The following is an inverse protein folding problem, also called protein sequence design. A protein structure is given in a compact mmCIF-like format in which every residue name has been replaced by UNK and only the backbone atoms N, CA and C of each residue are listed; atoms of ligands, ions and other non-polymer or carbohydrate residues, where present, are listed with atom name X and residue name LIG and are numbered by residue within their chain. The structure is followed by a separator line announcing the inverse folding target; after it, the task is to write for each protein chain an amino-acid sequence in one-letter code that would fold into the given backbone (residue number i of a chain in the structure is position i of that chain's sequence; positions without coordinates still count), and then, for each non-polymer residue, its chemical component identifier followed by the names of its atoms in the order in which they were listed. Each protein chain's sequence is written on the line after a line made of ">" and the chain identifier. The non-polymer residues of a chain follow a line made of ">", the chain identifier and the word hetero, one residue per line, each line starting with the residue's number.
data_IF_188088927514
#
_entry.id   IF_188088927514
#
_cell.length_a   1.000
_cell.length_b   1.000
_cell.length_c   1.000
_cell.angle_alpha   90.00
_cell.angle_beta   90.00
_cell.angle_gamma   90.00
#
_symmetry.space_group_name_H-M   'P 1'
#
loop_
_entity.id
_entity.type
_entity.pdbx_description
1 polymer ?
#
# COMPACT_ATOMS: atom_id res chain seq x y z
N UNK A 1 27.69 0.73 13.66
CA UNK A 1 26.41 0.72 14.35
C UNK A 1 25.56 1.69 13.36
N UNK A 2 24.07 1.20 13.23
CA UNK A 2 23.42 2.36 12.56
C UNK A 2 22.55 3.13 14.26
N UNK A 3 22.51 4.41 13.88
CA UNK A 3 21.62 4.81 14.80
C UNK A 3 20.88 5.44 13.94
N UNK A 4 19.73 4.52 14.87
CA UNK A 4 18.08 4.69 14.24
C UNK A 4 17.25 5.66 14.92
N UNK A 5 17.91 6.10 15.72
CA UNK A 5 17.13 6.62 16.81
C UNK A 5 15.89 6.43 17.38
N UNK A 6 15.17 6.99 18.26
CA UNK A 6 13.68 6.59 18.99
C UNK A 6 12.76 6.18 17.99
N UNK A 7 12.03 4.48 18.26
CA UNK A 7 10.88 4.25 17.40
C UNK A 7 9.84 4.98 17.91
N UNK A 8 9.39 5.16 16.42
CA UNK A 8 8.00 6.03 16.33
C UNK A 8 6.84 5.20 16.08
N UNK A 9 6.87 4.25 15.34
CA UNK A 9 5.74 3.69 15.49
C UNK A 9 6.00 2.45 14.90
N UNK A 10 5.41 1.04 14.54
CA UNK A 10 4.94 -0.39 14.38
C UNK A 10 4.03 -0.48 13.57
N UNK A 11 4.17 -0.97 12.00
CA UNK A 11 3.37 -0.64 11.24
C UNK A 11 3.18 -2.81 10.59
N UNK A 12 2.30 -3.43 10.63
CA UNK A 12 1.98 -4.54 9.86
C UNK A 12 1.81 -4.43 8.67
N UNK A 13 2.02 -5.92 7.98
CA UNK A 13 1.32 -5.96 6.57
C UNK A 13 1.37 -7.31 6.94
N UNK A 14 -0.19 -7.98 6.74
CA UNK A 14 -0.41 -8.65 6.89
C UNK A 14 -1.17 -9.30 5.26
N UNK A 15 -1.15 -10.48 5.07
CA UNK A 15 -1.69 -10.84 3.81
C UNK A 15 -3.00 -11.39 4.21
N UNK A 16 -4.10 -10.40 4.16
CA UNK A 16 -5.36 -10.85 4.19
C UNK A 16 -5.95 -12.48 3.13
N UNK A 17 -5.99 -13.59 3.04
CA UNK A 17 -6.36 -14.07 2.28
C UNK A 17 -7.61 -14.47 2.29
N UNK A 18 -8.35 -13.67 1.65
CA UNK A 18 -9.71 -13.26 1.60
C UNK A 18 -10.78 -14.86 0.63
N UNK A 19 -9.01 -15.37 -0.23
CA UNK A 19 -10.29 -17.01 -0.22
C UNK A 19 -10.36 -17.92 0.49
N UNK A 20 -9.15 -17.87 1.70
CA UNK A 20 -9.35 -18.82 2.81
C UNK A 20 -10.64 -18.46 3.53
N UNK A 21 -10.77 -17.36 3.73
CA UNK A 21 -12.41 -17.17 4.37
C UNK A 21 -13.24 -17.57 3.30
N UNK A 22 -13.23 -17.51 2.07
CA UNK A 22 -14.32 -17.66 1.12
C UNK A 22 -14.34 -18.85 0.75
N UNK A 23 -12.92 -19.92 0.62
CA UNK A 23 -12.77 -21.13 0.67
C UNK A 23 -13.69 -21.90 1.99
N UNK A 24 -13.79 -21.53 2.91
CA UNK A 24 -14.15 -21.96 4.06
C UNK A 24 -15.88 -21.34 4.67
N UNK A 25 -16.34 -20.48 4.01
CA UNK A 25 -17.53 -20.46 3.92
C UNK A 25 -18.57 -21.01 2.83
N UNK A 26 -17.69 -21.71 1.19
CA UNK A 26 -18.11 -22.00 0.75
C UNK A 26 -18.10 -23.68 1.05
N UNK A 27 -16.78 -24.15 1.56
CA UNK A 27 -17.24 -25.15 2.89
C UNK A 27 -18.43 -25.96 3.47
N UNK A 28 -18.32 -24.77 4.26
CA UNK A 28 -19.74 -24.55 5.43
C UNK A 28 -20.49 -24.94 4.50
N UNK A 29 -20.98 -24.27 3.53
CA UNK A 29 -22.46 -24.08 2.54
C UNK A 29 -22.93 -25.49 2.57
N UNK A 30 -21.46 -26.46 1.45
CA UNK A 30 -21.39 -27.32 0.77
C UNK A 30 -22.08 -28.48 2.15
N UNK A 31 -20.78 -28.48 2.99
CA UNK A 31 -21.13 -29.38 4.02
C UNK A 31 -22.59 -29.13 4.90
N UNK A 32 -23.29 -28.13 4.78
CA UNK A 32 -24.26 -28.23 5.72
C UNK A 32 -25.44 -28.51 4.56
N UNK A 33 -25.25 -28.35 3.40
CA UNK A 33 -26.58 -29.06 2.32
C UNK A 33 -26.08 -30.48 2.08
N UNK A 34 -25.22 -31.17 2.17
CA UNK A 34 -25.20 -32.77 1.91
C UNK A 34 -25.68 -33.17 3.77
N UNK A 35 -25.39 -32.33 5.04
CA UNK A 35 -25.89 -32.73 6.00
C UNK A 35 -27.41 -32.75 5.95
N UNK A 36 -27.86 -31.80 5.42
CA UNK A 36 -29.43 -31.14 5.54
C UNK A 36 -29.91 -32.71 4.31
N UNK A 37 -29.76 -32.80 3.35
CA UNK A 37 -30.15 -33.96 2.59
C UNK A 37 -29.89 -35.26 2.71
N UNK A 38 -29.00 -35.58 3.01
CA UNK A 38 -28.25 -36.81 3.88
C UNK A 38 -29.68 -36.69 5.46
N UNK A 39 -30.03 -36.00 6.11
CA UNK A 39 -31.34 -35.86 7.13
C UNK A 39 -32.76 -36.19 6.68
N UNK A 40 -32.61 -35.55 5.60
CA UNK A 40 -33.88 -35.99 4.84
C UNK A 40 -34.05 -37.11 4.23
N UNK A 41 -32.92 -37.81 3.82
CA UNK A 41 -33.37 -39.18 2.74
C UNK A 41 -32.76 -39.95 3.80
N UNK A 42 -31.94 -40.13 4.30
CA UNK A 42 -32.11 -41.13 5.72
C UNK A 42 -32.75 -41.84 7.02
N UNK A 43 -32.75 -42.92 7.55
CA UNK A 43 -33.31 -42.67 8.96
C UNK A 43 -32.40 -42.64 10.12
N UNK A 44 -31.09 -42.74 9.37
CA UNK A 44 -29.95 -41.86 10.21
C UNK A 44 -30.15 -41.07 11.90
N UNK A 45 -30.98 -40.15 10.91
CA UNK A 45 -30.83 -38.72 11.55
C UNK A 45 -32.23 -38.74 12.11
N UNK A 46 -33.29 -39.90 12.62
CA UNK A 46 -34.40 -39.92 13.34
C UNK A 46 -34.82 -38.97 14.36
N UNK A 47 -33.46 -38.88 15.14
CA UNK A 47 -33.52 -38.39 16.49
C UNK A 47 -33.04 -36.46 16.17
N UNK A 48 -33.74 -36.07 16.37
CA UNK A 48 -32.98 -34.21 16.32
C UNK A 48 -31.69 -34.19 17.34
N UNK A 49 -31.75 -34.95 17.89
CA UNK A 49 -30.82 -34.53 19.19
C UNK A 49 -29.60 -34.53 18.65
N UNK A 50 -28.93 -36.02 17.77
CA UNK A 50 -28.19 -36.49 16.99
C UNK A 50 -27.73 -35.52 15.63
N UNK A 51 -28.32 -34.78 15.51
CA UNK A 51 -28.62 -34.11 14.25
C UNK A 51 -27.36 -32.38 14.64
N UNK A 52 -28.65 -32.17 15.84
CA UNK A 52 -28.04 -31.00 16.27
C UNK A 52 -27.02 -31.22 17.33
N UNK A 53 -26.38 -32.09 17.50
CA UNK A 53 -24.94 -32.38 18.23
C UNK A 53 -23.95 -32.28 16.98
N UNK A 54 -24.51 -32.70 15.87
CA UNK A 54 -23.51 -33.26 14.90
C UNK A 54 -23.10 -31.49 14.40
N UNK A 55 -24.21 -30.83 13.71
CA UNK A 55 -23.99 -29.48 13.61
C UNK A 55 -23.78 -28.55 14.46
N UNK A 56 -23.39 -28.56 16.08
CA UNK A 56 -23.15 -27.62 16.99
C UNK A 56 -21.08 -28.50 16.99
N UNK A 57 -20.92 -29.28 16.19
CA UNK A 57 -19.36 -30.40 16.51
C UNK A 57 -18.84 -30.05 15.26
N UNK A 58 -19.54 -29.46 14.36
CA UNK A 58 -18.95 -29.25 12.87
C UNK A 58 -18.74 -27.71 12.77
N UNK A 59 -20.05 -26.98 13.35
CA UNK A 59 -20.02 -25.27 13.54
C UNK A 59 -18.49 -24.67 14.69
N UNK A 60 -18.39 -25.80 15.76
CA UNK A 60 -17.55 -25.63 16.77
C UNK A 60 -16.16 -25.74 16.12
N UNK A 61 -16.02 -27.16 15.37
CA UNK A 61 -14.62 -27.41 14.77
C UNK A 61 -14.43 -26.10 13.77
N UNK A 62 -15.13 -25.66 12.89
CA UNK A 62 -14.91 -24.63 11.79
C UNK A 62 -14.61 -23.49 12.30
N UNK A 63 -15.38 -22.89 13.36
CA UNK A 63 -15.05 -21.73 14.25
C UNK A 63 -13.37 -21.65 14.91
N UNK A 64 -12.81 -22.71 15.46
CA UNK A 64 -12.31 -23.08 15.59
C UNK A 64 -10.72 -23.24 14.84
N UNK A 65 -10.85 -23.25 13.61
CA UNK A 65 -10.07 -23.92 12.60
C UNK A 65 -10.13 -22.21 12.29
N UNK A 66 -10.94 -21.69 11.94
CA UNK A 66 -10.86 -20.09 11.44
C UNK A 66 -10.42 -19.08 12.24
N UNK A 67 -10.57 -19.33 13.54
CA UNK A 67 -9.96 -18.66 14.32
C UNK A 67 -8.36 -18.97 14.60
N UNK A 68 -7.89 -20.23 14.36
CA UNK A 68 -6.54 -20.57 14.50
C UNK A 68 -6.02 -20.32 13.39
N UNK A 69 -6.48 -20.00 11.90
CA UNK A 69 -6.26 -19.92 10.96
C UNK A 69 -5.22 -18.22 10.82
N UNK A 70 -6.31 -17.31 12.12
CA UNK A 70 -6.52 -15.92 11.71
C UNK A 70 -5.67 -15.57 12.96
N UNK A 71 -5.36 -16.57 13.81
CA UNK A 71 -4.22 -16.38 14.46
C UNK A 71 -3.00 -16.36 14.60
N UNK A 72 -2.42 -17.70 13.39
CA UNK A 72 -1.48 -17.47 12.63
C UNK A 72 -0.90 -17.11 11.78
N UNK A 73 -2.32 -16.11 10.86
CA UNK A 73 -1.31 -15.28 9.72
C UNK A 73 -0.41 -14.29 10.26
N UNK A 74 0.79 -14.49 9.76
CA UNK A 74 2.33 -13.89 10.00
C UNK A 74 2.24 -12.68 8.94
N UNK A 75 2.65 -11.42 9.69
CA UNK A 75 2.95 -10.53 8.41
C UNK A 75 3.93 -10.58 7.75
N UNK A 76 3.57 -10.60 6.23
CA UNK A 76 4.79 -10.75 5.31
C UNK A 76 5.61 -9.77 5.73
N UNK A 77 5.22 -8.53 5.83
CA UNK A 77 6.14 -7.46 6.16
C UNK A 77 5.75 -6.33 7.53
N UNK A 78 6.89 -6.24 8.45
CA UNK A 78 6.91 -5.42 9.31
C UNK A 78 7.52 -4.09 9.26
N UNK A 79 6.80 -2.93 9.25
CA UNK A 79 7.66 -1.67 9.46
C UNK A 79 7.56 -1.07 10.92
N UNK A 80 9.55 -0.86 11.24
CA UNK A 80 9.38 0.01 12.29
C UNK A 80 9.85 1.67 12.03
N UNK A 81 9.13 2.16 12.08
CA UNK A 81 9.69 3.89 11.65
C UNK A 81 10.46 4.35 12.95
N UNK A 82 11.52 4.88 12.51
CA UNK A 82 12.47 5.82 13.79
C UNK A 82 12.43 6.90 13.21
N UNK A 83 13.05 7.94 13.81
CA UNK A 83 13.75 8.95 13.74
C UNK A 83 14.43 8.96 12.65
N UNK A 84 15.08 8.46 12.20
CA UNK A 84 16.19 8.66 11.08
C UNK A 84 15.68 7.90 10.31
N UNK A 85 15.24 6.91 10.12
CA UNK A 85 14.18 6.35 8.74
C UNK A 85 13.29 4.92 9.44
N UNK A 86 13.45 3.71 8.44
CA UNK A 86 12.32 3.06 8.42
C UNK A 86 12.87 1.39 8.39
N UNK A 87 12.59 0.84 9.83
CA UNK A 87 13.43 -1.12 9.63
C UNK A 87 12.44 -1.39 8.97
N UNK A 88 12.77 -2.66 7.91
CA UNK A 88 12.04 -3.22 7.55
C UNK A 88 12.51 -4.38 7.76
N UNK A 89 11.60 -5.61 8.39
CA UNK A 89 11.34 -6.99 8.49
C UNK A 89 10.54 -7.71 7.32
N UNK A 90 11.30 -8.24 6.46
CA UNK A 90 10.39 -9.10 5.19
C UNK A 90 10.56 -10.55 6.10
N UNK A 91 9.57 -11.09 6.40
CA UNK A 91 9.14 -11.94 7.03
C UNK A 91 8.93 -13.53 6.23
N UNK A 92 9.28 -13.81 4.59
CA UNK A 92 9.34 -14.00 3.67
C UNK A 92 10.95 -14.84 3.58
N UNK A 93 11.59 -13.79 3.78
CA UNK A 93 13.20 -14.14 3.99
C UNK A 93 14.24 -13.93 4.55
N UNK A 94 13.18 -13.74 5.56
CA UNK A 94 14.01 -13.18 6.69
C UNK A 94 15.12 -11.74 7.16
N UNK A 95 14.80 -11.22 5.65
CA UNK A 95 15.98 -10.00 5.91
C UNK A 95 15.28 -9.33 6.74
N UNK A 96 16.15 -8.03 7.72
CA UNK A 96 15.82 -7.07 8.30
C UNK A 96 16.81 -6.22 7.49
N UNK A 97 16.37 -4.77 7.12
CA UNK A 97 17.28 -3.80 6.60
C UNK A 97 16.60 -2.72 7.55
N UNK A 98 17.42 -1.60 6.99
CA UNK A 98 17.17 -0.33 7.87
C UNK A 98 17.33 0.86 6.44
N UNK A 99 16.58 1.73 6.06
CA UNK A 99 16.49 2.47 5.26
C UNK A 99 16.14 3.76 5.74
N UNK A 100 17.23 4.60 5.93
CA UNK A 100 17.39 5.74 5.95
C UNK A 100 17.09 6.82 5.47
N UNK A 101 15.72 7.94 6.21
CA UNK A 101 15.25 8.92 5.39
C UNK A 101 15.54 9.74 4.70
N UNK A 102 16.70 9.55 4.40
CA UNK A 102 17.60 10.23 3.51
C UNK A 102 18.13 9.62 2.50
N UNK A 103 17.32 8.78 2.02
CA UNK A 103 17.70 7.84 1.63
C UNK A 103 16.67 7.63 0.42
N UNK A 104 15.31 7.70 1.30
CA UNK A 104 14.53 7.68 0.43
C UNK A 104 13.84 8.29 -0.45
N UNK A 105 14.12 7.71 -1.82
CA UNK A 105 13.70 8.98 -3.15
C UNK A 105 12.19 8.85 -3.75
N UNK A 106 12.07 8.10 -3.39
CA UNK A 106 10.59 7.93 -4.48
C UNK A 106 9.48 7.55 -3.50
N UNK A 107 9.00 8.47 -3.18
CA UNK A 107 7.57 8.35 -2.71
C UNK A 107 5.87 8.49 -3.28
N UNK A 108 5.11 7.45 -3.35
CA UNK A 108 3.89 7.52 -4.17
C UNK A 108 2.84 7.04 -3.16
N UNK A 109 1.94 8.34 -2.87
CA UNK A 109 0.98 8.16 -2.16
C UNK A 109 -0.81 7.75 -3.25
N UNK A 110 -1.32 6.88 -2.98
CA UNK A 110 -3.05 6.30 -3.85
C UNK A 110 -3.73 5.71 -2.49
N UNK A 111 -5.05 5.38 -3.46
CA UNK A 111 -6.20 5.15 -2.24
C UNK A 111 -6.27 3.81 -2.79
N UNK A 112 -6.13 2.80 -2.47
CA UNK A 112 -6.22 1.42 -2.75
C UNK A 112 -7.61 0.74 -2.63
N UNK A 113 -8.69 1.86 -2.06
CA UNK A 113 -10.17 1.14 -2.20
C UNK A 113 -10.87 1.92 -1.46
N UNK A 114 -11.92 1.61 -0.18
CA UNK A 114 -12.83 2.12 0.14
C UNK A 114 -13.20 1.56 1.48
N UNK A 115 -13.35 1.42 2.32
CA UNK A 115 -13.35 0.74 3.84
C UNK A 115 -14.54 1.27 4.26
N UNK A 116 -15.43 0.94 5.34
CA UNK A 116 -16.55 1.60 5.97
C UNK A 116 -15.87 2.80 6.70
N UNK A 117 -14.44 2.34 7.37
CA UNK A 117 -14.10 4.06 7.68
C UNK A 117 -13.73 5.27 6.73
N UNK A 118 -13.77 4.44 5.59
CA UNK A 118 -13.50 5.56 4.49
C UNK A 118 -12.07 5.19 3.24
N UNK A 119 -11.39 5.93 2.94
CA UNK A 119 -10.74 5.69 1.41
C UNK A 119 -9.46 5.32 2.32
N UNK A 120 -9.31 3.51 1.70
CA UNK A 120 -7.98 3.15 1.92
C UNK A 120 -6.94 4.13 1.56
N UNK A 121 -5.68 4.63 2.49
CA UNK A 121 -4.98 5.08 1.63
C UNK A 121 -3.63 4.31 1.64
N UNK A 122 -2.78 4.14 0.76
CA UNK A 122 -1.42 3.58 0.80
C UNK A 122 -0.37 4.99 0.18
N UNK A 123 0.55 3.90 0.54
CA UNK A 123 2.20 4.29 0.48
C UNK A 123 3.10 3.52 -0.52
N UNK A 124 3.78 3.85 -1.45
CA UNK A 124 5.26 2.48 -1.87
C UNK A 124 6.05 3.96 -1.35
N UNK A 125 7.18 3.66 -1.46
CA UNK A 125 8.07 3.78 -1.10
C UNK A 125 9.49 2.75 -2.02
N UNK A 126 10.97 3.80 -1.96
CA UNK A 126 12.36 3.18 -2.75
C UNK A 126 13.26 4.31 -2.46
N UNK A 127 14.39 3.78 -2.70
CA UNK A 127 15.77 4.26 -2.32
C UNK A 127 16.39 4.61 -3.61
N UNK A 128 16.34 3.60 -4.59
CA UNK A 128 16.31 4.52 -6.09
C UNK A 128 15.71 3.35 -6.90
N UNK A 129 15.63 3.80 -8.56
CA UNK A 129 14.69 2.75 -9.51
C UNK A 129 15.31 1.36 -9.44
N UNK A 130 16.64 1.17 -9.16
CA UNK A 130 16.58 -0.08 -9.11
C UNK A 130 16.26 -1.42 -7.43
N UNK A 131 16.13 -0.81 -6.49
CA UNK A 131 15.17 -0.88 -5.32
C UNK A 131 14.10 -1.59 -6.02
N UNK A 132 13.34 -2.37 -5.26
CA UNK A 132 12.03 -2.82 -4.63
C UNK A 132 11.07 -1.82 -3.92
N UNK A 133 9.94 -2.05 -4.29
CA UNK A 133 9.10 -0.89 -3.99
C UNK A 133 8.55 -1.45 -2.28
N UNK A 134 8.68 -0.82 -1.31
CA UNK A 134 8.19 -0.57 -0.06
C UNK A 134 6.61 -0.55 0.36
N UNK A 135 5.64 -1.22 0.35
CA UNK A 135 4.00 -0.56 0.67
C UNK A 135 3.60 -0.61 1.80
N UNK A 136 3.13 0.56 1.78
CA UNK A 136 2.43 0.33 3.36
C UNK A 136 0.80 0.92 2.70
N UNK A 137 -0.03 0.18 3.58
CA UNK A 137 -1.30 0.50 3.36
C UNK A 137 -2.36 0.51 5.14
N UNK A 138 -3.21 1.74 4.55
CA UNK A 138 -4.09 1.48 5.92
C UNK A 138 -4.82 0.78 5.89
N UNK A 139 -4.86 -0.24 5.64
CA UNK A 139 -6.53 -1.13 6.09
C UNK A 139 -6.02 -1.54 7.55
N UNK A 140 -4.61 -1.43 8.44
CA UNK A 140 -4.39 -1.81 9.81
C UNK A 140 -4.41 -0.31 10.47
N UNK A 141 -4.62 -0.07 12.03
CA UNK A 141 -4.93 0.70 12.75
C UNK A 141 -3.34 1.54 12.54
N UNK A 142 -3.19 2.83 12.90
CA UNK A 142 -2.25 3.49 12.72
C UNK A 142 -1.13 3.61 11.54
N UNK A 143 -1.55 3.06 10.07
CA UNK A 143 -0.73 3.60 8.95
C UNK A 143 -0.95 5.00 8.35
N UNK A 144 -1.87 5.08 8.94
CA UNK A 144 -1.95 7.05 8.54
C UNK A 144 -0.77 7.57 8.47
N UNK A 145 -0.64 7.38 10.19
CA UNK A 145 0.11 8.12 11.16
C UNK A 145 1.80 7.70 10.44
N UNK A 146 2.23 6.71 10.03
CA UNK A 146 3.28 6.35 9.63
C UNK A 146 3.57 6.89 8.17
N UNK A 147 2.28 6.81 7.32
CA UNK A 147 2.47 7.49 5.85
C UNK A 147 2.64 8.98 6.17
N UNK A 148 1.83 9.68 7.34
CA UNK A 148 2.50 11.08 7.50
C UNK A 148 3.05 11.21 7.61
N UNK A 149 4.04 10.98 8.86
CA UNK A 149 5.48 10.70 9.41
C UNK A 149 6.63 10.89 8.34
N UNK A 150 6.15 9.76 7.63
CA UNK A 150 7.47 9.73 6.56
C UNK A 150 7.45 10.71 5.09
N UNK A 151 6.03 11.41 5.35
CA UNK A 151 5.79 12.34 4.15
C UNK A 151 6.41 13.86 4.92
N UNK A 152 6.41 13.97 6.32
CA UNK A 152 6.68 15.12 7.31
C UNK A 152 8.40 15.16 7.39
N UNK A 153 8.76 13.56 7.57
CA UNK A 153 10.44 13.66 7.63
C UNK A 153 10.44 14.36 6.19
N UNK A 154 10.48 13.85 4.97
CA UNK A 154 10.97 14.09 3.96
C UNK A 154 11.27 15.66 3.33
N UNK A 155 9.67 15.82 3.45
CA UNK A 155 9.49 17.79 3.71
C UNK A 155 10.44 18.42 4.70
N UNK A 156 10.90 17.85 5.83
CA UNK A 156 11.26 18.78 6.56
C UNK A 156 12.98 18.27 6.54
N UNK A 157 13.91 16.96 5.97
CA UNK A 157 15.22 17.25 5.48
C UNK A 157 15.13 17.38 3.91
N UNK A 158 14.52 16.46 3.17
CA UNK A 158 14.84 16.51 1.72
C UNK A 158 13.93 18.13 1.55
N UNK A 159 12.93 18.34 1.64
CA UNK A 159 12.27 19.89 1.08
C UNK A 159 13.29 20.92 1.80
N UNK A 160 13.74 21.21 2.63
CA UNK A 160 14.83 22.25 2.81
C UNK A 160 16.37 21.88 2.28
N UNK A 161 16.88 21.20 1.74
CA UNK A 161 17.77 20.76 1.05
C UNK A 161 17.64 21.36 -0.01
N UNK A 162 16.79 21.06 -0.64
CA UNK A 162 16.09 21.13 -2.40
C UNK A 162 15.72 23.15 -2.72
N UNK A 163 15.21 23.13 -1.35
CA UNK A 163 14.82 24.95 -1.78
C UNK A 163 16.24 25.94 -1.56
N UNK A 164 17.02 25.02 -0.49
CA UNK A 164 18.89 25.72 -1.08
C UNK A 164 19.17 25.56 -1.86
N UNK A 165 19.19 24.06 -2.57
CA UNK A 165 19.41 23.79 -4.07
C UNK A 165 19.15 25.25 -5.15
N UNK A 166 17.75 25.18 -4.93
CA UNK A 166 17.10 26.08 -5.98
C UNK A 166 17.51 27.44 -6.13
N UNK A 167 17.69 27.75 -4.57
CA UNK A 167 18.29 29.14 -4.47
C UNK A 167 19.47 29.72 -4.76
N UNK A 168 20.79 28.55 -5.06
CA UNK A 168 21.74 28.77 -5.70
C UNK A 168 21.62 28.05 -7.04
N UNK A 169 20.31 28.31 -7.33
CA UNK A 169 20.43 28.36 -9.24
C UNK A 169 20.63 26.93 -9.55
N UNK A 170 20.97 25.46 -8.66
CA UNK A 170 20.62 24.11 -9.40
C UNK A 170 19.30 24.19 -9.91
N UNK A 171 19.28 22.95 -10.39
CA UNK A 171 17.93 22.46 -11.23
C UNK A 171 17.45 20.99 -10.38
N UNK A 172 16.33 21.08 -9.61
CA UNK A 172 15.74 19.75 -9.34
C UNK A 172 15.35 18.72 -10.50
N UNK A 173 15.60 17.86 -10.53
CA UNK A 173 14.81 16.23 -10.99
C UNK A 173 13.95 15.81 -10.26
N UNK A 174 12.85 15.64 -10.84
CA UNK A 174 11.66 14.93 -10.13
C UNK A 174 11.05 13.40 -11.53
N UNK A 175 11.39 12.78 -10.71
CA UNK A 175 10.73 11.51 -11.82
C UNK A 175 9.33 11.20 -11.71
N UNK A 176 8.60 11.33 -12.96
CA UNK A 176 6.86 11.11 -11.88
C UNK A 176 6.29 9.82 -13.08
N UNK A 177 5.76 9.01 -12.61
CA UNK A 177 4.89 8.31 -12.90
C UNK A 177 3.95 7.82 -14.13
N UNK A 178 4.09 7.43 -15.48
CA UNK A 178 3.08 7.62 -16.35
C UNK A 178 2.15 7.11 -16.03
N UNK A 179 1.02 7.96 -16.56
CA UNK A 179 -0.63 7.92 -16.31
C UNK A 179 -1.21 7.05 -16.89
N UNK A 180 -0.77 5.60 -17.04
CA UNK A 180 -1.28 4.62 -17.83
C UNK A 180 -0.80 3.43 -16.86
N UNK A 181 0.35 3.45 -16.18
CA UNK A 181 0.59 2.12 -15.98
C UNK A 181 0.13 1.19 -15.31
N UNK A 182 -0.83 0.54 -15.81
CA UNK A 182 -1.42 -0.93 -15.13
C UNK A 182 -1.28 -1.56 -14.05
N UNK A 183 0.21 -1.49 -13.42
CA UNK A 183 0.78 -2.22 -12.38
C UNK A 183 0.03 -1.88 -10.85
N UNK A 184 0.09 -0.80 -10.79
CA UNK A 184 -0.56 0.31 -9.69
C UNK A 184 -2.08 -0.15 -9.75
N UNK A 185 -2.76 -0.18 -10.71
CA UNK A 185 -3.80 -0.93 -10.61
C UNK A 185 -4.06 -2.42 -9.92
N UNK A 186 -2.60 -3.07 -10.24
CA UNK A 186 -2.67 -4.81 -10.78
C UNK A 186 -2.12 -4.85 -8.84
N UNK A 187 -1.03 -3.80 -8.23
CA UNK A 187 -1.44 -3.79 -6.60
C UNK A 187 -2.47 -3.86 -6.16
N UNK A 188 -3.12 -3.28 -6.65
CA UNK A 188 -4.42 -2.72 -6.11
C UNK A 188 -5.86 -3.63 -5.98
N UNK A 189 -5.92 -3.81 -7.08
CA UNK A 189 -7.22 -5.43 -7.32
C UNK A 189 -6.89 -6.41 -7.73
N UNK A 190 -5.61 -6.84 -8.40
CA UNK A 190 -4.97 -8.11 -8.22
C UNK A 190 -4.17 -8.64 -7.51
N UNK A 191 -3.71 -7.74 -6.25
CA UNK A 191 -3.47 -8.37 -5.26
C UNK A 191 -2.37 -9.18 -5.44
N UNK A 192 -1.14 -8.78 -6.48
CA UNK A 192 0.08 -8.88 -6.27
C UNK A 192 0.79 -9.35 -5.27
N UNK A 193 0.26 -8.17 -3.90
CA UNK A 193 1.03 -8.56 -2.65
C UNK A 193 -0.37 -9.25 -1.89
N UNK A 194 -1.00 -9.98 -2.20
CA UNK A 194 -1.96 -11.36 -1.60
C UNK A 194 -1.25 -12.47 -2.34
N UNK A 195 -0.59 -12.58 -2.82
CA UNK A 195 -0.05 -13.74 -3.38
C UNK A 195 0.81 -14.49 -2.90
N UNK A 196 1.69 -13.63 -1.86
CA UNK A 196 3.32 -13.99 -0.95
C UNK A 196 4.37 -14.08 -2.28
N UNK A 197 4.18 -14.14 -3.46
CA UNK A 197 4.94 -14.19 -4.57
C UNK A 197 6.00 -13.29 -4.44
N UNK A 198 7.16 -13.75 -3.93
CA UNK A 198 8.46 -12.77 -3.74
C UNK A 198 8.61 -12.09 -4.74
N UNK A 199 9.11 -11.14 -5.14
CA UNK A 199 9.93 -9.93 -5.39
C UNK A 199 8.13 -9.30 -6.76
N UNK A 200 7.88 -7.79 -5.78
CA UNK A 200 7.66 -6.97 -6.98
C UNK A 200 9.13 -6.82 -7.52
N UNK A 201 8.03 -7.25 -8.73
CA UNK A 201 9.08 -7.42 -10.08
C UNK A 201 9.88 -6.17 -10.33
N UNK A 202 10.99 -6.28 -10.27
CA UNK A 202 12.29 -5.29 -10.61
C UNK A 202 11.40 -4.24 -12.16
N UNK A 203 10.29 -4.02 -12.48
CA UNK A 203 9.85 -3.40 -13.24
C UNK A 203 10.23 -1.83 -13.14
N UNK A 204 11.15 -1.77 -13.85
CA UNK A 204 11.27 -0.17 -14.16
C UNK A 204 10.02 0.37 -14.48
N UNK A 205 9.58 1.67 -13.78
CA UNK A 205 8.00 2.66 -14.28
C UNK A 205 9.25 3.11 -15.10
N UNK A 206 7.92 3.27 -15.99
CA UNK A 206 8.42 4.16 -17.24
C UNK A 206 7.84 5.46 -16.44
N UNK A 207 9.12 6.45 -16.02
CA UNK A 207 8.71 7.49 -15.10
C UNK A 207 9.02 8.88 -17.02
N UNK A 208 8.81 9.83 -16.41
CA UNK A 208 9.38 11.18 -17.12
C UNK A 208 9.94 11.82 -16.50
N UNK A 209 11.03 12.62 -16.68
CA UNK A 209 11.62 13.64 -15.88
C UNK A 209 11.03 14.74 -15.97
N UNK A 210 10.55 15.39 -14.82
CA UNK A 210 10.07 17.16 -14.55
C UNK A 210 11.55 17.46 -13.59
N UNK A 211 11.96 18.75 -14.28
CA UNK A 211 12.84 19.45 -14.17
C UNK A 211 12.67 20.40 -13.22
N UNK A 212 13.04 20.98 -11.68
CA UNK A 212 12.44 22.35 -11.93
C UNK A 212 13.66 23.34 -11.12
N UNK A 213 13.56 24.41 -12.05
CA UNK A 213 14.73 25.40 -11.63
C UNK A 213 14.10 26.69 -10.59
N UNK A 214 14.64 27.87 -10.21
CA UNK A 214 14.20 29.03 -9.54
C UNK A 214 13.01 29.56 -11.00
N UNK A 215 13.30 29.41 -12.20
CA UNK A 215 12.67 30.38 -13.17
C UNK A 215 11.93 29.61 -14.04
N UNK A 216 11.74 27.98 -14.50
CA UNK A 216 11.50 27.37 -15.65
C UNK A 216 11.04 25.95 -14.85
N UNK A 217 10.04 25.49 -15.19
CA UNK A 217 9.39 24.22 -14.91
C UNK A 217 9.95 23.29 -16.75
N UNK A 218 10.04 22.23 -16.32
CA UNK A 218 11.03 21.76 -17.56
C UNK A 218 9.82 20.18 -17.70
N UNK A 219 9.46 20.01 -18.51
CA UNK A 219 8.41 19.11 -18.46
C UNK A 219 8.38 18.55 -20.30
N UNK A 220 8.15 17.07 -20.69
CA UNK A 220 7.77 16.06 -21.85
C UNK A 220 6.83 17.01 -22.21
N UNK A 221 6.00 18.01 -22.26
CA UNK A 221 5.29 18.92 -23.16
C UNK A 221 5.77 20.37 -23.30
N UNK A 222 6.97 20.67 -23.02
CA UNK A 222 7.62 21.80 -23.13
C UNK A 222 7.96 22.08 -21.67
N UNK A 223 9.07 23.68 -22.25
CA UNK A 223 9.45 24.51 -21.01
C UNK A 223 8.27 25.67 -20.31
N UNK A 224 8.03 25.71 -19.29
CA UNK A 224 7.03 26.68 -18.67
C UNK A 224 8.21 27.92 -17.53
N UNK A 225 7.76 28.97 -17.77
CA UNK A 225 7.86 30.19 -16.96
C UNK A 225 7.47 29.69 -15.18
N UNK A 226 8.33 29.60 -14.38
CA UNK A 226 7.41 29.75 -13.15
C UNK A 226 6.85 31.09 -12.46
N UNK A 227 7.34 32.08 -13.40
CA UNK A 227 6.08 33.43 -13.05
C UNK A 227 5.08 33.38 -14.08
N UNK A 228 4.98 32.50 -15.05
CA UNK A 228 3.47 32.46 -16.00
C UNK A 228 2.75 31.23 -14.88
N UNK A 229 2.66 30.59 -14.07
CA UNK A 229 1.91 29.73 -13.18
C UNK A 229 0.99 30.63 -11.99
N UNK A 230 -0.02 30.85 -12.15
CA UNK A 230 -1.31 31.39 -11.62
C UNK A 230 -1.71 31.09 -10.29
N UNK A 231 -1.99 29.82 -10.18
CA UNK A 231 -2.34 28.58 -9.47
C UNK A 231 -2.22 27.54 -9.79
N UNK A 232 -1.87 26.40 -8.47
CA UNK A 232 -1.40 25.32 -8.39
C UNK A 232 -2.99 24.26 -7.70
N UNK A 233 -3.69 23.88 -8.30
CA UNK A 233 -4.82 23.31 -7.96
C UNK A 233 -4.53 21.65 -7.51
N UNK A 234 -4.87 20.84 -6.59
CA UNK A 234 -5.21 19.70 -6.26
C UNK A 234 -6.27 19.14 -6.97
N UNK A 235 -6.51 18.41 -7.89
CA UNK A 235 -7.81 17.04 -8.03
C UNK A 235 -7.62 15.74 -7.90
N UNK A 236 -8.68 15.77 -7.11
CA UNK A 236 -8.35 14.02 -6.64
C UNK A 236 -9.17 13.96 -6.93
N UNK A 237 -8.42 12.59 -8.11
CA UNK A 237 -9.39 11.50 -8.59
C UNK A 237 -9.62 10.07 -7.91
N UNK A 238 -10.58 9.22 -7.94
CA UNK A 238 -10.79 8.15 -7.10
C UNK A 238 -9.64 7.23 -6.09
N UNK A 239 -8.60 7.48 -7.49
CA UNK A 239 -7.16 6.49 -6.55
C UNK A 239 -6.13 7.46 -6.26
N UNK A 240 -5.70 8.48 -6.85
CA UNK A 240 -5.09 9.10 -6.47
C UNK A 240 -5.16 10.62 -7.08
N UNK A 241 -4.06 11.78 -6.06
CA UNK A 241 -4.01 12.99 -5.99
C UNK A 241 -3.51 13.74 -7.69
N UNK A 242 -3.76 14.68 -8.55
CA UNK A 242 -3.83 15.24 -9.77
C UNK A 242 -3.03 16.64 -8.68
N UNK A 243 -2.11 17.39 -9.79
CA UNK A 243 -1.88 18.72 -9.84
C UNK A 243 -1.87 19.33 -11.03
N UNK A 244 -3.04 20.37 -10.88
CA UNK A 244 -3.26 20.68 -11.95
C UNK A 244 -2.62 22.56 -12.29
N UNK A 245 -1.38 23.01 -13.13
CA UNK A 245 -1.09 24.01 -13.00
C UNK A 245 -1.67 25.22 -13.85
N UNK A 246 -2.22 25.76 -13.97
CA UNK A 246 -2.95 27.26 -14.60
C UNK A 246 -1.96 27.93 -15.04
N UNK A 247 -1.68 27.95 -16.52
CA UNK A 247 -1.03 29.32 -16.82
C UNK A 247 -1.32 29.85 -18.40
N UNK A 248 -1.06 30.90 -18.79
CA UNK A 248 -1.31 32.10 -19.38
C UNK A 248 -1.85 31.42 -20.78
N UNK A 249 -1.20 30.62 -20.97
CA UNK A 249 -1.72 29.05 -22.55
C UNK A 249 -2.52 28.05 -22.11
N UNK A 250 -2.98 27.53 -20.79
CA UNK A 250 -3.72 26.60 -20.75
C UNK A 250 -3.47 25.79 -19.24
N UNK A 251 -4.08 24.81 -19.13
CA UNK A 251 -3.30 24.24 -18.17
C UNK A 251 -3.25 22.79 -18.06
N UNK A 252 -1.56 23.01 -17.34
CA UNK A 252 -1.41 21.42 -17.33
C UNK A 252 -1.40 20.76 -16.28
N UNK A 253 -1.71 19.32 -16.57
CA UNK A 253 -1.99 18.03 -15.22
C UNK A 253 -0.82 17.12 -15.01
N UNK A 254 -0.52 17.13 -13.69
CA UNK A 254 0.37 16.01 -13.32
C UNK A 254 0.18 15.50 -12.45
N UNK A 255 0.31 14.00 -12.03
CA UNK A 255 0.47 12.97 -11.31
C UNK A 255 1.12 13.03 -10.33
#
# INVERSE_FOLDING_TARGET
>A
MIDEGKILSRHEMRNENAWVTLATIIAILVFSTVIITLALTTSIFLTPSILSILCVAIAAVSLSALLYLRLYDNPLFTYFLYENGVRVFNHNNLEIYFIPSDKIQYIYKYHTGINPNGKINAMAFRTSKSQPWNVIINNINNAYLLINTIIHQQIMRIGVKSLNSLSHGETLTFDIIKKEECWLKRLIYHGEIKMGIGRINTHQMDTYSLSLSAHTLITINGIINIENIFRIETLQKIFMTKYAYWILKGTLFFQ
#
